data_IF_611514702812
#
_entry.id   IF_611514702812
#
_cell.length_a   1.000
_cell.length_b   1.000
_cell.length_c   1.000
_cell.angle_alpha   90.00
_cell.angle_beta   90.00
_cell.angle_gamma   90.00
#
_symmetry.space_group_name_H-M   'P 1'
#
loop_
_entity.id
_entity.type
_entity.pdbx_description
1 polymer ?
#
# COMPACT_ATOMS: atom_id res chain seq x y z
N UNK A 1 32.88 -5.20 -16.67
CA UNK A 1 33.16 -3.94 -17.14
C UNK A 1 32.25 -3.22 -15.77
N UNK A 2 30.94 -3.81 -15.81
CA UNK A 2 30.21 -3.10 -14.53
C UNK A 2 30.98 -3.05 -13.05
N UNK A 3 30.98 -4.13 -12.79
CA UNK A 3 32.09 -4.29 -11.71
C UNK A 3 33.01 -2.85 -11.46
N UNK A 4 33.82 -3.17 -12.40
CA UNK A 4 34.78 -1.91 -12.57
C UNK A 4 34.58 -0.60 -13.01
N UNK A 5 33.41 -0.13 -13.13
CA UNK A 5 32.70 0.69 -13.26
C UNK A 5 31.95 1.32 -11.78
N UNK A 6 31.82 0.85 -11.13
CA UNK A 6 30.96 1.19 -9.46
C UNK A 6 32.05 0.95 -8.75
N UNK A 7 32.92 0.07 -8.60
CA UNK A 7 34.08 0.15 -8.11
C UNK A 7 35.00 1.50 -8.19
N UNK A 8 35.25 2.18 -9.54
CA UNK A 8 35.57 3.51 -10.09
C UNK A 8 35.22 4.42 -9.18
N UNK A 9 33.73 4.40 -9.25
CA UNK A 9 32.41 5.78 -9.57
C UNK A 9 32.68 5.76 -8.06
N UNK A 10 32.76 4.96 -7.18
CA UNK A 10 32.40 4.85 -5.23
C UNK A 10 34.18 5.50 -4.93
N UNK A 11 35.12 5.05 -5.27
CA UNK A 11 36.22 5.50 -5.15
C UNK A 11 36.82 6.59 -5.18
N UNK A 12 36.38 6.88 -6.59
CA UNK A 12 36.52 8.60 -6.69
C UNK A 12 35.49 9.55 -6.58
N UNK A 13 34.26 9.07 -6.64
CA UNK A 13 32.82 9.79 -6.00
C UNK A 13 32.04 9.10 -5.01
N UNK A 14 32.55 9.00 -3.80
CA UNK A 14 31.98 8.17 -2.43
C UNK A 14 30.44 8.87 -2.31
N UNK A 15 29.60 9.71 -3.15
CA UNK A 15 28.63 10.54 -2.31
C UNK A 15 27.70 9.91 -4.01
N UNK A 16 28.44 9.36 -5.02
CA UNK A 16 27.31 8.82 -5.62
C UNK A 16 26.29 8.07 -5.50
N UNK A 17 25.42 7.27 -5.75
CA UNK A 17 24.80 6.07 -5.97
C UNK A 17 24.35 5.72 -7.51
N UNK A 18 24.57 4.52 -7.65
CA UNK A 18 24.68 3.86 -9.32
C UNK A 18 23.64 2.62 -8.65
N UNK A 19 22.66 2.92 -9.41
CA UNK A 19 20.88 1.93 -9.24
C UNK A 19 21.17 1.57 -10.58
N UNK A 20 20.54 0.34 -10.40
CA UNK A 20 20.74 -0.52 -11.39
C UNK A 20 19.10 -0.65 -12.41
N UNK A 21 18.19 -0.75 -13.44
CA UNK A 21 17.33 -0.97 -13.33
C UNK A 21 17.25 -2.16 -14.44
N UNK A 22 17.29 -3.10 -13.38
CA UNK A 22 17.44 -4.35 -13.86
C UNK A 22 16.32 -5.47 -13.78
N UNK A 23 16.00 -6.51 -14.52
CA UNK A 23 14.38 -6.63 -14.63
C UNK A 23 14.52 -8.69 -14.54
N UNK A 24 15.70 -9.00 -14.21
CA UNK A 24 15.91 -10.45 -13.82
C UNK A 24 16.20 -11.10 -13.01
N UNK A 25 16.88 -12.10 -12.47
CA UNK A 25 16.67 -12.61 -11.24
C UNK A 25 17.98 -12.63 -10.82
N UNK A 26 19.11 -12.15 -11.41
CA UNK A 26 20.45 -12.05 -11.65
C UNK A 26 20.58 -11.59 -10.14
N UNK A 27 21.78 -12.70 -9.55
CA UNK A 27 21.97 -12.67 -7.86
C UNK A 27 23.33 -11.37 -7.60
N UNK A 28 22.94 -11.13 -7.02
CA UNK A 28 23.73 -9.73 -6.29
C UNK A 28 24.00 -8.11 -7.10
N UNK A 29 23.57 -8.00 -7.45
CA UNK A 29 23.15 -6.77 -8.42
C UNK A 29 23.70 -5.56 -7.40
N UNK A 30 23.45 -5.38 -6.35
CA UNK A 30 23.18 -4.54 -5.27
C UNK A 30 24.25 -4.97 -4.38
N UNK A 31 25.01 -6.03 -4.72
CA UNK A 31 25.62 -6.31 -3.40
C UNK A 31 27.85 -6.16 -3.77
N UNK A 32 28.43 -5.55 -2.48
CA UNK A 32 29.63 -5.27 -2.82
C UNK A 32 30.39 -6.51 -4.13
N UNK A 33 31.27 -5.66 -4.95
CA UNK A 33 32.13 -6.75 -5.80
C UNK A 33 32.47 -7.90 -5.00
N UNK A 34 33.30 -8.03 -3.93
CA UNK A 34 34.12 -8.84 -3.09
C UNK A 34 33.13 -10.27 -2.46
N UNK A 35 31.67 -9.57 -2.61
CA UNK A 35 30.53 -10.36 -1.66
C UNK A 35 30.66 -11.77 -2.09
N UNK A 36 30.13 -12.91 -1.46
CA UNK A 36 30.24 -14.29 -1.61
C UNK A 36 31.45 -14.91 -1.99
N UNK A 37 32.78 -14.19 -1.50
CA UNK A 37 34.13 -14.83 -1.52
C UNK A 37 34.54 -15.97 -3.32
N UNK A 38 35.46 -16.74 -2.68
CA UNK A 38 35.92 -17.23 -4.33
C UNK A 38 35.11 -18.73 -3.86
N UNK A 39 34.05 -19.03 -4.83
CA UNK A 39 33.44 -20.45 -5.21
C UNK A 39 34.26 -20.76 -6.39
N UNK A 40 34.69 -22.14 -6.42
CA UNK A 40 35.58 -22.40 -7.28
C UNK A 40 34.46 -23.27 -8.40
N UNK A 41 33.19 -22.95 -8.03
CA UNK A 41 32.21 -23.93 -9.07
C UNK A 41 31.65 -22.71 -10.10
N UNK A 42 31.82 -21.25 -9.80
CA UNK A 42 31.29 -20.34 -10.59
C UNK A 42 32.10 -19.07 -10.28
N UNK A 43 33.07 -18.83 -9.90
CA UNK A 43 33.09 -17.35 -9.95
C UNK A 43 32.97 -16.04 -10.10
N UNK A 44 32.24 -15.96 -12.00
CA UNK A 44 31.64 -15.16 -12.21
C UNK A 44 30.31 -14.74 -11.55
N UNK A 45 29.52 -15.86 -11.11
CA UNK A 45 28.09 -15.60 -10.49
C UNK A 45 27.76 -15.50 -9.31
N UNK A 46 29.00 -15.42 -8.38
CA UNK A 46 29.06 -15.32 -7.12
C UNK A 46 29.61 -14.07 -6.45
N UNK A 47 30.30 -13.28 -7.26
CA UNK A 47 30.41 -11.77 -7.09
C UNK A 47 29.43 -10.78 -7.21
N UNK A 48 28.56 -9.97 -5.90
CA UNK A 48 28.14 -8.66 -6.47
C UNK A 48 28.25 -7.76 -7.62
N UNK A 49 27.72 -6.74 -8.06
CA UNK A 49 27.84 -6.49 -9.23
C UNK A 49 27.98 -4.69 -8.83
N UNK A 50 28.29 -4.23 -7.64
CA UNK A 50 28.54 -3.15 -6.73
C UNK A 50 27.73 -2.26 -6.95
N UNK A 51 26.80 -2.18 -7.66
CA UNK A 51 25.54 -1.19 -7.41
C UNK A 51 25.23 -0.98 -5.77
N UNK A 52 24.32 0.45 -5.57
CA UNK A 52 24.27 0.69 -4.43
C UNK A 52 22.60 0.20 -4.49
N UNK A 53 21.82 0.36 -5.59
CA UNK A 53 20.80 -0.11 -5.13
C UNK A 53 20.16 -0.80 -6.58
N UNK A 54 19.10 -1.54 -6.83
CA UNK A 54 17.98 -2.07 -7.62
C UNK A 54 16.73 -1.83 -7.54
N UNK A 55 16.14 -1.62 -9.08
CA UNK A 55 14.79 -1.42 -8.99
C UNK A 55 14.19 -3.27 -8.97
N UNK A 56 13.32 -2.70 -8.53
CA UNK A 56 12.12 -4.04 -7.58
C UNK A 56 11.16 -3.90 -9.08
N UNK A 57 11.49 -4.58 -10.40
CA UNK A 57 10.70 -4.28 -11.35
C UNK A 57 9.16 -5.85 -10.78
N UNK A 58 9.05 -6.50 -9.70
CA UNK A 58 8.25 -7.22 -9.80
C UNK A 58 7.48 -6.68 -8.82
N UNK A 59 7.87 -6.43 -7.58
CA UNK A 59 6.86 -5.31 -6.79
C UNK A 59 6.14 -4.20 -7.40
N UNK A 60 6.85 -3.54 -8.43
CA UNK A 60 5.87 -2.51 -9.50
C UNK A 60 4.76 -3.37 -9.98
N UNK A 61 5.28 -4.38 -10.62
CA UNK A 61 4.55 -4.89 -11.63
C UNK A 61 3.23 -5.88 -11.09
N UNK A 62 3.64 -6.75 -10.05
CA UNK A 62 2.40 -6.88 -8.95
C UNK A 62 1.22 -6.21 -8.06
N UNK A 63 2.13 -5.27 -7.74
CA UNK A 63 1.37 -3.93 -6.75
C UNK A 63 0.18 -3.54 -7.93
N UNK A 64 1.33 -2.73 -9.02
CA UNK A 64 0.22 -2.26 -10.00
C UNK A 64 -1.38 -3.18 -10.58
N UNK A 65 -0.49 -4.21 -11.01
CA UNK A 65 -1.33 -5.24 -11.37
C UNK A 65 -2.90 -5.75 -10.21
N UNK A 66 -2.88 -5.40 -9.36
CA UNK A 66 -3.30 -5.54 -8.26
C UNK A 66 -4.00 -4.74 -8.00
N UNK A 67 -3.64 -2.93 -7.74
CA UNK A 67 -4.84 -1.45 -7.43
C UNK A 67 -5.77 -2.03 -9.02
N UNK A 68 -5.11 -1.91 -10.19
CA UNK A 68 -5.66 -2.30 -11.41
C UNK A 68 -7.53 -2.78 -11.34
N UNK A 69 -6.88 -4.21 -10.77
CA UNK A 69 -8.96 -4.93 -10.08
C UNK A 69 -9.78 -4.48 -9.68
N UNK A 70 -10.70 -4.19 -10.27
CA UNK A 70 -11.82 -3.99 -9.53
C UNK A 70 -11.92 -4.40 -8.02
N UNK A 71 -12.40 -3.81 -6.72
CA UNK A 71 -12.13 -4.58 -5.37
C UNK A 71 -13.13 -5.52 -5.13
N UNK A 72 -13.75 -5.80 -5.84
CA UNK A 72 -14.83 -6.79 -6.10
C UNK A 72 -13.77 -8.21 -6.28
N UNK A 73 -12.67 -8.30 -6.62
CA UNK A 73 -11.77 -9.27 -7.16
C UNK A 73 -10.55 -9.15 -6.55
N UNK A 74 -10.14 -8.12 -6.01
CA UNK A 74 -8.86 -8.39 -5.12
C UNK A 74 -8.59 -9.50 -4.19
N UNK A 75 -9.57 -10.06 -3.22
CA UNK A 75 -9.38 -10.83 -2.70
C UNK A 75 -8.92 -11.78 -3.18
N UNK A 76 -9.25 -12.27 -4.62
CA UNK A 76 -8.25 -13.89 -5.18
C UNK A 76 -7.08 -13.37 -5.36
N UNK A 77 -6.39 -11.95 -5.16
CA UNK A 77 -5.08 -12.00 -5.58
C UNK A 77 -4.32 -11.01 -4.68
N UNK A 78 -4.76 -11.19 -3.36
CA UNK A 78 -4.14 -10.40 -2.21
C UNK A 78 -2.26 -11.11 -1.85
N UNK A 79 -2.40 -12.29 -2.69
CA UNK A 79 -0.49 -12.88 -2.50
C UNK A 79 0.22 -11.48 -3.56
N UNK A 80 -0.23 -10.76 -4.45
CA UNK A 80 0.03 -10.19 -5.35
C UNK A 80 1.17 -8.83 -4.37
N UNK A 81 0.55 -8.51 -3.55
CA UNK A 81 0.44 -7.66 -2.52
C UNK A 81 1.78 -7.81 -1.28
N UNK A 82 1.61 -9.43 -1.03
CA UNK A 82 2.66 -9.98 0.10
C UNK A 82 3.78 -10.70 -0.83
N UNK A 83 3.86 -10.83 -2.16
CA UNK A 83 4.57 -11.92 -2.44
C UNK A 83 6.23 -11.10 -2.43
N UNK A 84 6.53 -9.88 -2.80
CA UNK A 84 7.35 -9.17 -2.83
C UNK A 84 8.63 -8.87 -1.78
N UNK A 85 7.62 -9.40 -0.52
CA UNK A 85 8.59 -10.14 0.66
C UNK A 85 9.03 -10.81 0.97
N UNK A 86 8.86 -11.85 -0.23
CA UNK A 86 10.01 -13.13 0.32
C UNK A 86 11.51 -12.90 -0.57
N UNK A 87 11.56 -11.94 -1.09
CA UNK A 87 12.88 -11.44 -1.58
C UNK A 87 13.35 -9.88 -1.50
N UNK A 88 12.29 -8.98 -1.13
CA UNK A 88 12.18 -7.76 -1.01
C UNK A 88 14.13 -7.45 0.17
N UNK A 89 14.36 -8.25 1.02
CA UNK A 89 16.25 -8.30 1.06
C UNK A 89 17.10 -8.75 0.61
N UNK A 90 16.76 -9.49 -0.21
CA UNK A 90 17.72 -10.36 -1.29
C UNK A 90 18.96 -8.88 -1.86
N UNK A 91 18.17 -7.50 -1.83
CA UNK A 91 18.84 -6.64 -2.92
C UNK A 91 18.45 -5.18 -2.19
N UNK A 92 19.17 -4.17 -2.75
CA UNK A 92 19.29 -3.12 -1.67
C UNK A 92 17.94 -2.71 -2.81
N UNK A 93 16.76 -2.61 -2.96
CA UNK A 93 15.75 -2.21 -3.34
C UNK A 93 15.06 -1.08 -3.46
N UNK A 94 14.73 -0.08 -4.78
CA UNK A 94 13.97 0.80 -4.49
C UNK A 94 12.97 0.38 -5.47
N UNK A 95 11.73 1.00 -5.35
CA UNK A 95 10.33 0.87 -5.61
C UNK A 95 9.97 1.53 -6.51
N UNK A 96 10.08 1.10 -8.18
CA UNK A 96 9.69 2.33 -8.90
C UNK A 96 7.96 2.23 -9.36
N UNK A 97 7.53 3.46 -9.68
CA UNK A 97 7.23 4.38 -10.41
C UNK A 97 7.52 5.19 -11.14
N UNK A 98 8.00 4.20 -12.52
CA UNK A 98 8.86 5.66 -12.84
C UNK A 98 8.25 5.24 -14.43
N UNK A 99 8.67 6.49 -15.43
CA UNK A 99 8.32 6.94 -16.71
C UNK A 99 7.67 5.93 -17.37
N UNK A 100 8.15 4.47 -17.44
CA UNK A 100 7.76 3.21 -18.31
C UNK A 100 6.43 2.93 -17.64
N UNK A 101 6.08 3.31 -16.61
CA UNK A 101 4.69 2.99 -15.99
C UNK A 101 3.65 3.49 -16.56
N UNK A 102 3.89 4.74 -17.00
CA UNK A 102 3.25 6.45 -17.54
C UNK A 102 3.41 6.55 -18.94
N UNK A 103 4.07 6.07 -19.68
CA UNK A 103 4.43 6.90 -21.26
C UNK A 103 3.37 5.70 -21.64
N UNK A 104 3.38 6.64 -23.16
CA UNK A 104 2.43 6.12 -24.08
C UNK A 104 1.83 4.98 -24.28
N UNK A 105 0.88 5.13 -23.97
CA UNK A 105 -0.22 3.41 -24.37
C UNK A 105 -0.32 2.74 -23.24
N UNK A 106 0.36 3.19 -21.93
CA UNK A 106 0.26 2.74 -20.71
C UNK A 106 -0.66 3.43 -19.32
N UNK A 107 -1.41 4.56 -19.79
CA UNK A 107 -2.18 5.37 -19.14
C UNK A 107 -1.06 6.13 -18.09
N UNK A 108 -1.68 6.97 -17.06
CA UNK A 108 -1.48 7.65 -15.44
C UNK A 108 -1.72 6.69 -14.33
N UNK A 109 -0.62 6.69 -13.62
CA UNK A 109 -1.18 6.05 -12.07
C UNK A 109 -2.82 6.08 -12.05
N UNK A 110 -3.44 7.69 -11.99
CA UNK A 110 -4.32 7.52 -11.74
C UNK A 110 -5.78 7.12 -12.49
N UNK A 111 -5.34 6.95 -13.93
CA UNK A 111 -6.00 6.33 -14.91
C UNK A 111 -6.59 5.05 -14.75
N UNK A 112 -5.34 3.89 -14.30
CA UNK A 112 -5.38 2.67 -14.01
C UNK A 112 -6.19 2.43 -12.64
N UNK A 113 -6.51 3.17 -12.12
CA UNK A 113 -7.32 3.09 -11.23
C UNK A 113 -8.67 3.01 -11.22
N UNK A 114 -9.43 1.90 -11.09
CA UNK A 114 -10.70 1.24 -10.86
C UNK A 114 -11.56 2.26 -10.23
N UNK A 115 -13.04 2.26 -10.80
CA UNK A 115 -14.50 3.23 -10.37
C UNK A 115 -14.17 4.55 -10.40
N UNK A 116 -15.07 5.74 -9.35
CA UNK A 116 -15.60 6.48 -9.76
C UNK A 116 -14.36 7.75 -9.65
N UNK A 117 -14.02 8.76 -9.78
CA UNK A 117 -13.18 9.82 -9.55
C UNK A 117 -12.89 9.92 -8.39
N UNK A 118 -13.40 9.96 -6.86
CA UNK A 118 -13.52 9.68 -5.54
C UNK A 118 -12.44 8.59 -5.27
N UNK A 119 -12.94 7.07 -5.93
CA UNK A 119 -12.54 5.72 -5.65
C UNK A 119 -10.97 5.51 -6.49
N UNK A 120 -10.97 6.35 -7.45
CA UNK A 120 -9.49 6.52 -8.21
C UNK A 120 -8.56 7.18 -7.23
N UNK A 121 -8.58 8.29 -6.58
CA UNK A 121 -8.34 9.42 -5.95
C UNK A 121 -7.56 8.52 -4.90
N UNK A 122 -8.50 7.64 -3.74
CA UNK A 122 -8.71 7.04 -2.87
C UNK A 122 -7.65 5.52 -3.60
N UNK A 123 -7.67 5.10 -4.11
CA UNK A 123 -6.66 4.05 -4.37
C UNK A 123 -5.43 3.98 -4.98
N UNK A 124 -5.36 5.52 -5.27
CA UNK A 124 -3.72 6.47 -5.79
C UNK A 124 -3.48 6.92 -4.50
N UNK A 125 -4.26 7.40 -3.24
CA UNK A 125 -3.75 7.56 -1.91
C UNK A 125 -3.36 6.57 -1.17
N UNK A 126 -4.50 4.59 -1.18
CA UNK A 126 -3.85 3.64 -0.99
C UNK A 126 -2.23 2.85 -1.36
N UNK A 127 -2.69 3.78 -2.71
CA UNK A 127 -0.88 2.74 -3.69
C UNK A 127 0.63 3.58 -3.15
N UNK A 128 0.28 4.95 -2.92
CA UNK A 128 1.70 5.83 -1.93
C UNK A 128 1.50 5.04 -0.69
N UNK A 129 0.51 5.26 0.08
CA UNK A 129 0.52 4.85 1.42
C UNK A 129 1.30 3.54 1.72
N UNK A 130 0.85 2.27 0.58
CA UNK A 130 1.76 1.29 0.26
C UNK A 130 3.36 1.40 0.52
N UNK A 131 3.35 1.95 -0.55
CA UNK A 131 4.67 2.70 -1.19
C UNK A 131 5.98 3.04 0.01
N UNK A 132 5.19 4.24 0.81
CA UNK A 132 5.89 4.77 1.67
C UNK A 132 5.95 3.84 2.78
N UNK A 133 5.22 2.88 2.97
CA UNK A 133 5.09 2.34 4.39
C UNK A 133 5.72 0.70 4.35
N UNK A 134 6.27 0.20 3.11
CA UNK A 134 6.47 -1.13 2.20
C UNK A 134 7.93 -1.30 2.71
N UNK A 135 9.28 -1.85 2.95
CA UNK A 135 10.42 -1.62 3.25
C UNK A 135 11.37 -1.20 1.60
N UNK A 136 12.23 -0.75 1.22
CA UNK A 136 12.71 -0.19 0.01
C UNK A 136 12.72 1.42 -0.13
N UNK A 137 13.81 1.93 -1.17
CA UNK A 137 13.44 3.27 -1.33
C UNK A 137 12.79 4.23 -2.43
N UNK A 138 11.73 4.79 -2.44
CA UNK A 138 10.91 5.42 -3.39
C UNK A 138 11.64 6.14 -4.74
N UNK A 139 10.88 5.43 -5.75
CA UNK A 139 10.73 6.35 -7.06
C UNK A 139 9.18 6.54 -7.32
N UNK A 140 9.22 7.91 -7.44
CA UNK A 140 8.06 8.31 -8.26
C UNK A 140 8.52 9.49 -9.27
N UNK A 141 8.00 9.73 -10.40
CA UNK A 141 7.82 9.72 -11.63
C UNK A 141 7.01 11.37 -12.08
N UNK A 142 7.50 12.23 -12.29
CA UNK A 142 7.02 13.42 -12.46
C UNK A 142 5.67 13.40 -12.84
N UNK A 143 4.82 13.95 -12.41
CA UNK A 143 3.32 14.47 -12.45
C UNK A 143 2.75 13.15 -11.37
N UNK A 144 3.06 12.11 -10.90
CA UNK A 144 2.69 11.12 -10.05
C UNK A 144 2.65 11.79 -8.80
N UNK A 145 3.04 13.14 -8.57
CA UNK A 145 3.12 13.74 -7.37
C UNK A 145 1.66 14.45 -6.99
N UNK A 146 1.32 14.67 -7.91
CA UNK A 146 -0.50 15.15 -7.80
C UNK A 146 -1.41 14.55 -8.72
N UNK A 147 -0.91 13.52 -8.94
CA UNK A 147 -1.94 12.26 -9.65
C UNK A 147 -2.44 12.64 -11.21
N UNK A 148 -1.62 12.90 -11.77
CA UNK A 148 -1.71 13.72 -13.07
C UNK A 148 -2.68 12.72 -14.12
N UNK A 149 -4.10 13.10 -14.57
CA UNK A 149 -4.73 12.36 -15.71
C UNK A 149 -4.24 11.35 -16.64
N UNK A 150 -3.28 12.10 -17.72
CA UNK A 150 -2.82 11.98 -18.86
C UNK A 150 -1.71 11.19 -18.57
N UNK A 151 -1.57 10.10 -19.41
CA UNK A 151 -0.06 9.59 -19.08
C UNK A 151 1.04 10.45 -19.81
N UNK A 152 2.45 10.23 -19.03
CA UNK A 152 3.26 11.57 -19.69
C UNK A 152 3.36 11.02 -21.06
N UNK A 153 3.88 12.13 -21.67
CA UNK A 153 4.40 12.50 -23.33
C UNK A 153 5.69 13.31 -23.10
N UNK A 154 6.38 12.71 -23.56
CA UNK A 154 7.65 13.43 -23.62
C UNK A 154 7.74 14.57 -24.47
N UNK A 155 6.65 15.06 -25.58
CA UNK A 155 7.01 16.21 -26.08
C UNK A 155 5.97 17.19 -25.44
N UNK A 156 5.01 16.36 -24.64
CA UNK A 156 4.16 17.57 -23.99
C UNK A 156 5.08 18.10 -22.22
N UNK A 157 4.34 18.85 -21.90
CA UNK A 157 4.39 19.56 -20.37
C UNK A 157 3.37 18.68 -19.48
N UNK A 158 3.78 18.29 -18.24
CA UNK A 158 3.22 18.36 -17.33
C UNK A 158 1.51 19.03 -16.97
N UNK A 159 0.74 18.63 -16.55
CA UNK A 159 -0.82 19.28 -16.45
C UNK A 159 -0.59 19.83 -15.45
N UNK A 160 -0.25 21.01 -15.44
CA UNK A 160 -0.07 22.00 -14.13
C UNK A 160 -1.47 22.44 -13.83
N UNK A 161 -2.31 22.82 -14.74
CA UNK A 161 -3.91 23.36 -14.49
C UNK A 161 -4.62 22.27 -13.56
N UNK A 162 -4.04 20.97 -13.59
CA UNK A 162 -4.89 19.98 -13.53
C UNK A 162 -4.24 19.88 -11.67
N UNK A 163 -3.04 20.35 -11.41
CA UNK A 163 -2.64 20.13 -9.91
C UNK A 163 -3.03 21.34 -8.97
N UNK A 164 -3.72 21.95 -9.36
CA UNK A 164 -4.33 22.92 -8.63
C UNK A 164 -5.81 22.88 -8.17
N UNK A 165 -6.71 21.74 -8.87
CA UNK A 165 -8.00 21.07 -8.70
C UNK A 165 -7.89 20.22 -7.06
N UNK A 166 -8.86 20.06 -6.49
CA UNK A 166 -9.27 20.15 -5.43
C UNK A 166 -8.59 18.37 -5.26
N UNK A 167 -8.66 17.64 -5.67
CA UNK A 167 -8.84 15.87 -5.62
C UNK A 167 -6.40 16.12 -5.89
N UNK A 168 -6.22 16.35 -6.50
CA UNK A 168 -4.60 16.74 -6.85
C UNK A 168 -3.65 17.47 -6.29
N UNK A 169 -4.76 18.67 -5.28
CA UNK A 169 -4.08 19.61 -4.04
C UNK A 169 -4.29 18.10 -3.12
N UNK A 170 -5.00 17.30 -2.85
CA UNK A 170 -4.98 16.34 -1.70
C UNK A 170 -3.64 15.45 -1.91
N UNK A 171 -3.71 14.79 -3.08
CA UNK A 171 -2.55 14.25 -3.28
C UNK A 171 -1.00 14.54 -3.06
N UNK A 172 -1.03 16.12 -3.42
CA UNK A 172 -0.02 16.81 -3.15
C UNK A 172 0.41 17.13 -1.67
N UNK A 173 -0.45 16.99 -1.20
CA UNK A 173 -0.21 17.02 0.13
C UNK A 173 0.03 16.01 1.12
N UNK A 174 -0.95 14.78 0.27
CA UNK A 174 -0.42 13.51 1.18
C UNK A 174 1.41 12.87 0.70
N UNK A 175 1.60 13.68 -0.40
CA UNK A 175 2.56 13.45 -0.88
C UNK A 175 3.79 13.65 0.23
N UNK A 176 3.41 15.02 0.39
CA UNK A 176 4.23 16.08 1.20
C UNK A 176 4.15 15.36 2.64
N UNK A 177 2.89 14.54 3.09
CA UNK A 177 3.00 14.05 4.66
C UNK A 177 3.81 12.36 4.52
N UNK A 178 3.31 12.21 3.69
CA UNK A 178 4.47 10.98 3.43
C UNK A 178 6.09 10.86 3.29
N UNK A 179 6.61 12.30 2.61
CA UNK A 179 7.32 12.52 2.96
C UNK A 179 7.85 12.79 4.21
N UNK A 180 7.46 13.45 5.01
CA UNK A 180 7.62 13.94 6.53
C UNK A 180 7.42 12.49 7.34
N UNK A 181 6.64 12.12 7.31
CA UNK A 181 6.63 10.60 7.83
C UNK A 181 7.74 9.43 7.76
N UNK A 182 8.49 9.57 6.25
CA UNK A 182 9.55 9.07 6.52
C UNK A 182 10.65 9.15 6.73
N UNK A 183 10.94 10.71 6.74
CA UNK A 183 12.01 11.49 7.33
C UNK A 183 12.07 11.25 8.85
N UNK A 184 10.81 10.98 9.39
CA UNK A 184 10.31 11.40 11.07
C UNK A 184 10.37 9.97 11.88
N UNK A 185 10.11 9.16 11.00
CA UNK A 185 10.04 7.79 11.50
C UNK A 185 11.11 6.97 11.28
N UNK A 186 12.02 6.46 12.25
CA UNK A 186 13.01 5.59 11.82
C UNK A 186 12.79 4.51 11.30
N UNK A 187 11.52 3.83 11.47
CA UNK A 187 11.35 2.47 11.44
C UNK A 187 10.73 2.29 9.70
N UNK A 188 10.82 4.19 9.04
CA UNK A 188 10.34 3.81 7.56
C UNK A 188 11.87 3.42 6.98
N UNK A 189 12.66 3.73 7.81
CA UNK A 189 14.37 3.96 6.51
C UNK A 189 15.35 3.69 7.03
N UNK A 190 15.33 3.27 8.65
CA UNK A 190 16.71 3.11 9.46
C UNK A 190 17.33 0.96 8.72
N UNK A 191 15.73 0.62 8.58
CA UNK A 191 15.97 -1.16 8.08
C UNK A 191 15.25 -1.26 7.12
N UNK A 192 15.42 -0.26 6.04
CA UNK A 192 15.06 -0.61 4.69
C UNK A 192 15.46 -2.14 3.62
N UNK A 193 16.82 -2.18 3.85
CA UNK A 193 17.20 -3.20 3.35
C UNK A 193 17.16 -4.48 4.24
N UNK A 194 17.07 -4.44 5.25
CA UNK A 194 16.96 -5.79 6.28
C UNK A 194 15.52 -6.08 6.61
N UNK A 195 15.58 -7.86 6.73
CA UNK A 195 14.21 -8.09 7.32
C UNK A 195 13.53 -8.08 8.24
N UNK A 196 14.72 -7.29 9.60
CA UNK A 196 14.14 -7.45 11.08
C UNK A 196 13.81 -5.95 11.18
N UNK A 197 13.69 -5.30 9.78
CA UNK A 197 12.89 -4.08 9.49
C UNK A 197 11.33 -4.04 9.27
N UNK A 198 11.03 -5.24 8.91
CA UNK A 198 9.46 -5.63 8.58
C UNK A 198 8.93 -7.06 9.57
N UNK A 199 7.96 -7.12 9.55
CA UNK A 199 7.33 -8.19 10.15
C UNK A 199 5.84 -8.12 10.05
N UNK A 200 5.14 -9.21 9.78
CA UNK A 200 3.49 -9.21 9.38
C UNK A 200 3.14 -9.60 10.51
N UNK A 201 1.60 -9.14 10.71
CA UNK A 201 0.45 -9.16 11.98
C UNK A 201 -0.47 -9.95 10.88
N UNK A 202 -1.29 -9.60 10.25
CA UNK A 202 -1.83 -10.46 8.91
C UNK A 202 -1.76 -10.32 7.55
N UNK A 203 -1.24 -11.29 7.02
CA UNK A 203 -0.83 -11.06 5.42
C UNK A 203 -2.52 -11.67 4.38
N UNK A 204 -3.23 -12.22 5.26
CA UNK A 204 -3.90 -13.01 5.11
C UNK A 204 -5.39 -13.42 5.05
N UNK A 205 -5.98 -12.22 5.46
CA UNK A 205 -7.57 -11.55 5.43
C UNK A 205 -7.30 -10.70 4.15
N UNK A 206 -8.08 -12.09 2.98
CA UNK A 206 -8.30 -11.84 1.73
C UNK A 206 -9.60 -11.76 1.78
N UNK A 207 -10.90 -12.28 2.91
CA UNK A 207 -12.09 -12.33 2.95
C UNK A 207 -12.55 -10.42 2.69
N UNK A 208 -11.48 -9.35 3.92
CA UNK A 208 -11.40 -8.21 3.68
C UNK A 208 -10.42 -7.80 3.12
N UNK A 209 -9.52 -7.83 2.65
CA UNK A 209 -8.37 -7.30 1.40
C UNK A 209 -7.80 -6.35 2.61
N UNK A 210 -7.42 -7.09 3.66
CA UNK A 210 -6.89 -5.95 4.87
C UNK A 210 -5.37 -6.74 5.21
N UNK A 211 -4.18 -5.84 5.05
CA UNK A 211 -2.73 -6.51 5.39
C UNK A 211 -2.78 -5.39 6.66
N UNK A 212 -2.28 -6.19 7.72
CA UNK A 212 -1.25 -5.69 9.04
C UNK A 212 -0.20 -5.96 9.18
N UNK A 213 1.07 -5.08 9.45
CA UNK A 213 2.58 -5.46 9.54
C UNK A 213 2.69 -4.22 10.23
N UNK A 214 4.29 -4.43 11.62
CA UNK A 214 5.14 -3.74 11.38
C UNK A 214 6.32 -3.48 10.74
N UNK A 215 6.78 -2.19 10.99
CA UNK A 215 7.86 -1.24 10.90
C UNK A 215 8.65 -1.24 11.88
N UNK A 216 9.83 -1.31 11.68
CA UNK A 216 10.80 -1.58 13.30
C UNK A 216 11.76 -0.72 12.68
N UNK A 217 12.86 0.30 13.89
CA UNK A 217 13.75 1.23 13.61
C UNK A 217 15.21 0.18 14.67
N UNK A 218 15.56 0.84 14.92
CA UNK A 218 17.10 0.58 15.70
C UNK A 218 16.64 0.39 17.08
N UNK A 219 15.76 1.91 17.46
CA UNK A 219 15.10 1.46 18.66
C UNK A 219 13.88 0.54 18.55
N UNK A 220 13.69 -0.18 19.83
CA UNK A 220 12.21 -1.13 19.37
C UNK A 220 11.01 0.05 19.93
N UNK A 221 11.13 1.36 19.93
CA UNK A 221 10.27 2.04 20.65
C UNK A 221 9.78 2.93 19.44
N UNK A 222 10.72 2.88 18.03
CA UNK A 222 10.22 3.36 16.76
C UNK A 222 9.66 2.35 15.85
N UNK A 223 8.63 1.49 16.76
CA UNK A 223 8.16 0.27 15.89
C UNK A 223 6.73 1.31 15.52
N UNK A 224 6.54 1.11 14.23
CA UNK A 224 4.94 1.07 13.62
C UNK A 224 4.07 0.11 13.50
N UNK A 225 2.71 0.22 13.51
CA UNK A 225 1.70 -0.40 13.26
C UNK A 225 1.41 0.05 11.93
N UNK A 226 1.28 -0.74 10.83
CA UNK A 226 0.34 -0.33 9.45
C UNK A 226 -0.69 -0.90 9.34
N UNK A 227 -1.71 -0.85 8.89
CA UNK A 227 -3.02 -1.41 8.51
C UNK A 227 -3.45 -0.93 7.01
N UNK A 228 -3.79 -1.93 6.23
CA UNK A 228 -4.52 -1.33 4.51
C UNK A 228 -5.45 -2.06 4.36
N UNK A 229 -6.32 -1.31 4.14
CA UNK A 229 -8.08 -1.85 3.54
C UNK A 229 -8.03 -1.51 2.04
N UNK A 230 -8.35 -2.65 1.51
CA UNK A 230 -8.32 -2.42 0.54
C UNK A 230 -9.57 -2.58 -0.48
N UNK A 231 -10.49 -2.19 0.25
CA UNK A 231 -11.77 -2.26 -0.11
C UNK A 231 -12.55 -1.42 0.41
N UNK A 232 -13.54 -0.78 -0.85
CA UNK A 232 -14.17 0.75 -0.92
C UNK A 232 -15.07 0.62 0.61
N UNK A 233 -14.86 -0.06 1.22
CA UNK A 233 -16.06 -0.20 2.49
C UNK A 233 -15.30 -0.08 3.78
N UNK A 234 -15.62 0.82 4.71
CA UNK A 234 -15.55 1.27 5.89
C UNK A 234 -15.08 -0.29 7.05
N UNK A 235 -14.24 -0.29 7.92
CA UNK A 235 -14.67 -2.03 8.40
C UNK A 235 -14.43 -1.44 10.12
N UNK A 236 -15.57 -1.18 10.54
CA UNK A 236 -15.42 -0.94 12.10
C UNK A 236 -15.46 -2.41 13.06
N UNK A 237 -14.67 -1.75 14.06
CA UNK A 237 -14.16 -2.72 15.62
C UNK A 237 -13.26 -3.89 14.65
N UNK A 238 -12.45 -3.34 13.18
CA UNK A 238 -11.35 -3.93 12.85
C UNK A 238 -10.30 -4.66 13.99
N UNK A 239 -10.50 -5.75 14.47
CA UNK A 239 -9.06 -5.79 15.44
C UNK A 239 -8.11 -6.84 14.96
N UNK A 240 -6.80 -6.18 15.21
CA UNK A 240 -5.55 -6.06 14.88
C UNK A 240 -4.92 -6.32 16.05
N UNK A 241 -3.90 -7.39 15.83
CA UNK A 241 -2.84 -7.65 16.86
C UNK A 241 -1.80 -6.61 17.25
N UNK A 242 -1.26 -6.32 18.66
CA UNK A 242 -0.33 -5.34 18.60
C UNK A 242 0.32 -5.52 20.01
N UNK A 243 2.15 -5.79 19.64
CA UNK A 243 2.89 -6.14 20.08
C UNK A 243 3.20 -5.44 21.28
N UNK A 244 2.11 -4.10 22.04
CA UNK A 244 2.36 -3.86 24.01
C UNK A 244 1.13 -3.57 24.01
N UNK A 245 0.71 -3.24 24.62
CA UNK A 245 -0.36 -2.80 25.46
C UNK A 245 -0.43 -1.01 25.45
N UNK A 246 -1.22 -0.46 26.39
CA UNK A 246 -1.13 1.01 26.56
C UNK A 246 -1.90 1.95 25.14
N UNK A 247 -1.54 3.19 24.91
CA UNK A 247 -1.93 4.05 23.95
C UNK A 247 -1.30 3.80 22.20
N UNK A 248 -1.89 3.39 21.72
CA UNK A 248 -1.29 3.41 20.18
C UNK A 248 -1.72 5.09 19.34
N UNK A 249 -1.54 5.76 19.07
CA UNK A 249 -1.74 7.43 18.38
C UNK A 249 -1.25 6.63 16.65
N UNK A 250 -2.55 7.51 15.94
CA UNK A 250 -2.87 7.42 14.65
C UNK A 250 -2.00 8.60 14.70
N UNK A 251 -1.11 8.67 13.71
CA UNK A 251 0.59 9.45 13.10
C UNK A 251 -0.29 9.54 11.85
N UNK A 252 -1.11 8.99 11.07
CA UNK A 252 -1.06 8.82 9.76
C UNK A 252 -2.47 8.29 9.37
N UNK A 253 -3.30 8.96 8.40
CA UNK A 253 -4.71 8.26 7.81
C UNK A 253 -4.74 8.94 7.01
N UNK A 254 -4.40 7.69 5.51
CA UNK A 254 -4.98 8.30 4.09
C UNK A 254 -5.82 9.33 3.38
N UNK A 255 -7.09 8.75 4.83
CA UNK A 255 -8.41 8.81 3.98
C UNK A 255 -8.72 10.13 4.62
N UNK A 256 -7.74 11.50 5.51
CA UNK A 256 -7.90 12.28 6.09
C UNK A 256 -8.72 13.53 4.64
N UNK A 257 -9.48 14.33 4.94
CA UNK A 257 -10.09 15.39 4.23
C UNK A 257 -9.17 15.99 3.81
N UNK A 258 -8.13 16.41 4.40
CA UNK A 258 -6.78 17.42 3.73
C UNK A 258 -6.12 16.58 2.75
N UNK A 259 -6.78 15.42 2.60
CA UNK A 259 -5.88 14.39 1.16
C UNK A 259 -7.01 14.20 0.10
N UNK A 260 -8.50 15.07 0.30
CA UNK A 260 -9.11 14.48 -0.26
C UNK A 260 -10.03 13.29 0.00
N UNK A 261 -10.01 12.80 1.38
CA UNK A 261 -10.55 11.54 2.05
C UNK A 261 -11.90 12.25 2.96
N UNK A 262 -12.09 10.84 3.19
CA UNK A 262 -14.00 10.81 4.29
C UNK A 262 -13.96 11.51 5.74
N UNK A 263 -11.90 11.08 5.99
CA UNK A 263 -12.35 11.31 7.36
C UNK A 263 -12.35 10.02 8.30
N UNK A 264 -12.83 9.17 7.69
CA UNK A 264 -12.91 7.82 8.36
C UNK A 264 -11.76 7.28 9.01
N UNK A 265 -11.64 7.23 10.13
CA UNK A 265 -10.50 7.18 11.19
C UNK A 265 -10.73 6.82 12.82
N UNK A 266 -9.98 6.89 13.81
CA UNK A 266 -9.53 6.18 15.09
C UNK A 266 -9.80 7.85 16.28
N UNK A 267 -9.58 9.01 15.63
CA UNK A 267 -10.10 10.26 16.48
C UNK A 267 -8.75 10.19 17.14
N UNK A 268 -7.35 10.06 16.14
CA UNK A 268 -5.89 10.53 16.25
C UNK A 268 -5.16 9.46 17.76
N UNK A 269 -6.10 8.32 18.42
CA UNK A 269 -5.59 7.12 19.05
C UNK A 269 -6.33 6.24 19.64
N UNK A 270 -5.87 5.40 19.83
CA UNK A 270 -6.64 3.74 20.41
C UNK A 270 -5.63 3.27 22.02
N UNK A 271 -6.78 2.66 22.87
CA UNK A 271 -6.07 1.91 23.72
C UNK A 271 -6.15 1.05 23.24
N UNK A 272 -4.86 0.16 23.22
CA UNK A 272 -4.81 -1.33 23.58
C UNK A 272 -5.75 -2.42 24.42
N UNK A 273 -6.73 -3.08 23.87
CA UNK A 273 -7.00 -4.47 24.46
C UNK A 273 -6.25 -5.58 25.17
N UNK A 274 -6.09 -6.16 26.26
CA UNK A 274 -5.75 -7.02 27.15
C UNK A 274 -5.95 -8.37 26.23
N UNK A 275 -6.73 -8.31 25.29
CA UNK A 275 -7.45 -9.93 24.35
C UNK A 275 -6.32 -9.80 23.39
N UNK A 276 -5.12 -11.07 23.08
CA UNK A 276 -4.52 -10.98 22.08
C UNK A 276 -5.09 -11.91 20.67
N UNK A 277 -4.61 -11.07 19.47
CA UNK A 277 -4.59 -11.62 18.54
C UNK A 277 -3.98 -11.77 17.40
N UNK A 278 -3.68 -12.34 16.54
CA UNK A 278 -2.82 -12.81 15.49
C UNK A 278 -1.78 -13.37 16.09
N UNK A 279 -1.33 -14.00 16.98
CA UNK A 279 0.10 -14.60 17.67
C UNK A 279 0.39 -13.23 18.80
N UNK A 280 -0.24 -12.20 18.99
CA UNK A 280 -0.22 -10.82 20.24
C UNK A 280 -0.80 -10.91 21.18
N UNK A 281 0.27 -10.43 22.02
CA UNK A 281 -0.58 -10.57 23.69
C UNK A 281 -1.46 -9.90 23.25
N UNK A 282 -1.40 -8.26 22.76
CA UNK A 282 -2.61 -7.24 23.15
C UNK A 282 -3.47 -6.97 21.88
N UNK A 283 -4.52 -6.84 21.37
CA UNK A 283 -4.82 -6.06 20.39
C UNK A 283 -5.39 -4.79 20.12
N UNK A 284 -5.51 -3.59 19.41
CA UNK A 284 -6.35 -2.89 18.39
C UNK A 284 -7.53 -3.00 18.20
N UNK A 285 -8.88 -2.60 18.44
CA UNK A 285 -9.98 -2.85 17.84
C UNK A 285 -9.80 -0.74 16.90
N UNK A 286 -10.37 -1.12 15.46
CA UNK A 286 -10.03 0.21 14.83
C UNK A 286 -11.09 -0.02 13.60
N UNK A 287 -11.65 1.43 13.73
CA UNK A 287 -12.32 1.75 12.23
C UNK A 287 -10.89 1.94 11.14
N UNK A 288 -11.24 0.98 10.50
CA UNK A 288 -10.55 1.11 8.94
C UNK A 288 -10.91 2.00 7.77
N UNK A 289 -10.48 3.28 7.45
CA UNK A 289 -11.35 4.26 6.09
C UNK A 289 -11.52 2.82 5.04
N UNK A 290 -12.48 3.22 4.25
CA UNK A 290 -12.41 2.88 3.14
C UNK A 290 -11.31 3.00 2.01
N UNK A 291 -10.57 1.89 1.35
CA UNK A 291 -9.47 2.07 0.26
C UNK A 291 -8.46 3.01 0.91
N UNK A 292 -8.11 2.60 2.38
CA UNK A 292 -7.22 3.15 3.08
C UNK A 292 -6.56 2.81 3.52
N UNK A 293 -5.12 3.58 4.02
CA UNK A 293 -3.98 3.25 5.50
C UNK A 293 -4.13 4.18 6.51
N UNK A 294 -3.70 3.10 7.10
CA UNK A 294 -3.23 3.72 8.82
C UNK A 294 -1.97 3.62 9.36
N UNK A 295 -1.33 4.72 9.83
CA UNK A 295 -0.07 4.36 10.83
C UNK A 295 -0.25 4.55 12.12
N UNK A 296 0.40 3.49 13.08
CA UNK A 296 -0.07 3.77 14.14
C UNK A 296 1.35 3.68 14.83
N UNK A 297 1.85 4.60 16.00
CA UNK A 297 2.96 4.64 17.15
C UNK A 297 2.14 4.44 18.05
N UNK A 298 3.02 3.53 19.08
CA UNK A 298 3.07 3.18 20.36
C UNK A 298 3.87 4.38 20.70
N UNK A 299 2.74 4.95 22.01
CA UNK A 299 3.03 5.89 22.92
C UNK A 299 3.38 5.99 24.44
N UNK A 300 4.23 5.99 25.01
CA UNK A 300 4.03 5.94 26.52
C UNK A 300 3.25 6.94 27.31
N UNK A 301 1.92 5.87 27.53
CA UNK A 301 0.79 6.30 28.72
C UNK A 301 1.41 7.15 29.68
N UNK A 302 1.67 8.38 30.19
CA UNK A 302 2.23 8.44 31.86
C UNK A 302 1.38 7.79 32.39
N UNK A 303 1.86 7.13 33.57
CA UNK A 303 1.69 6.08 34.28
C UNK A 303 0.19 7.13 34.95
N UNK A 304 -1.16 6.94 34.28
CA UNK A 304 -2.16 7.23 35.06
C UNK A 304 -2.41 6.93 36.58
N UNK A 305 -2.23 8.27 37.11
CA UNK A 305 -2.03 8.00 38.53
C UNK A 305 -3.71 7.34 39.16
N UNK A 306 -3.10 6.13 39.75
CA UNK A 306 -4.21 5.14 39.93
C UNK A 306 -5.55 6.42 41.00
N UNK A 307 -6.68 6.70 40.39
CA UNK A 307 -7.48 7.50 40.66
C UNK A 307 -7.72 6.30 42.46
N UNK A 308 -7.87 6.87 43.21
CA UNK A 308 -8.40 6.28 44.67
C UNK A 308 -9.88 5.47 44.11
N UNK A 309 -9.73 4.23 44.19
CA UNK A 309 -10.71 3.21 44.05
C UNK A 309 -11.86 3.67 45.28
N UNK A 310 -12.88 4.34 44.39
CA UNK A 310 -14.46 4.70 45.43
C UNK A 310 -14.64 3.47 45.99
N UNK A 311 -14.77 3.58 47.49
CA UNK A 311 -15.14 2.51 48.27
C UNK A 311 -16.52 2.65 48.06
N UNK A 312 -17.42 1.56 47.83
CA UNK A 312 -18.47 1.08 47.29
C UNK A 312 -19.11 1.53 48.39
N UNK A 313 -20.05 2.39 48.13
CA UNK A 313 -20.99 2.87 49.36
C UNK A 313 -22.17 1.72 49.38
N UNK A 314 -22.36 1.61 50.45
CA UNK A 314 -23.68 0.37 50.94
C UNK A 314 -24.67 1.30 50.57
N UNK A 315 -25.98 0.77 50.05
CA UNK A 315 -27.04 1.24 49.85
C UNK A 315 -28.32 1.37 51.02
N UNK A 316 -28.49 2.97 51.48
CA UNK A 316 -29.51 2.79 52.15
C UNK A 316 -30.36 2.82 51.72
N UNK A 317 -31.14 1.79 52.55
CA UNK A 317 -32.88 1.19 52.22
C UNK A 317 -33.36 2.80 53.24
N UNK A 318 -34.23 4.03 52.17
CA UNK A 318 -35.55 3.86 52.91
C UNK A 318 -36.34 4.62 52.22
N UNK A 319 -37.49 4.08 52.21
CA UNK A 319 -38.94 3.97 51.97
C UNK A 319 -39.25 5.55 51.73
N UNK A 320 -40.09 6.04 50.61
CA UNK A 320 -40.65 7.25 50.56
C UNK A 320 -42.01 6.69 49.42
N UNK A 321 -43.37 6.62 49.81
CA UNK A 321 -44.77 6.13 49.16
C UNK A 321 -44.68 7.83 48.46
N UNK A 322 -45.33 8.45 46.92
CA UNK A 322 -46.67 9.23 46.70
C UNK A 322 -46.41 9.53 45.49
N UNK A 323 -47.80 8.80 44.99
CA UNK A 323 -49.07 9.61 43.70
C UNK A 323 -48.11 9.61 42.36
N UNK A 324 -48.78 9.21 41.48
CA UNK A 324 -49.12 9.16 40.25
C UNK A 324 -50.04 10.34 39.78
N UNK A 325 -49.66 11.58 38.81
CA UNK A 325 -51.28 11.79 38.14
C UNK A 325 -50.68 11.12 36.41
N UNK A 326 -52.48 11.39 36.83
CA UNK A 326 -53.13 10.34 35.35
C UNK A 326 -52.59 11.12 33.88
N UNK A 327 -52.34 10.02 33.26
CA UNK A 327 -52.07 9.79 31.51
C UNK A 327 -53.37 10.69 30.98
N UNK A 328 -52.94 11.84 30.16
CA UNK A 328 -53.67 12.01 28.63
C UNK A 328 -53.50 11.73 27.43
N UNK A 329 -54.43 11.21 27.00
CA UNK A 329 -54.45 10.40 25.43
C UNK A 329 -54.39 11.44 24.43
N UNK A 330 -53.73 11.76 23.68
CA UNK A 330 -53.56 12.19 22.30
C UNK A 330 -54.51 11.06 21.19
N UNK A 331 -55.29 12.42 20.89
CA UNK A 331 -56.57 11.79 19.68
C UNK A 331 -55.77 11.36 18.28
N UNK A 332 -56.67 10.91 17.81
CA UNK A 332 -56.49 10.33 16.18
C UNK A 332 -56.45 10.96 15.17
N UNK A 333 -54.95 11.31 14.17
CA UNK A 333 -54.78 11.58 13.07
C UNK A 333 -54.96 10.72 12.15
N UNK A 334 -55.58 11.28 10.86
CA UNK A 334 -56.44 10.66 10.11
C UNK A 334 -55.41 10.21 9.20
N UNK A 335 -56.46 8.77 7.96
CA UNK A 335 -55.60 8.02 7.37
C UNK A 335 -54.78 8.06 5.99
N UNK A 336 -53.93 8.15 5.60
CA UNK A 336 -52.96 8.59 4.34
C UNK A 336 -53.48 7.66 3.74
N UNK A 337 -53.61 8.22 2.21
CA UNK A 337 -53.82 7.41 1.11
C UNK A 337 -52.91 6.71 0.35
N UNK A 338 -52.98 5.54 -0.16
CA UNK A 338 -52.11 4.59 -0.74
C UNK A 338 -51.93 5.29 -2.21
N UNK A 339 -50.77 5.17 -2.53
CA UNK A 339 -49.59 5.21 -3.45
C UNK A 339 -50.83 4.41 -4.56
N UNK A 340 -50.36 4.67 -6.19
CA UNK A 340 -50.89 4.22 -7.12
C UNK A 340 -49.91 3.05 -7.68
N UNK A 341 -50.17 2.01 -8.61
CA UNK A 341 -49.24 1.15 -8.98
C UNK A 341 -48.45 1.40 -10.30
N UNK A 342 -47.74 2.02 -10.50
CA UNK A 342 -46.76 2.19 -11.80
C UNK A 342 -46.46 0.92 -12.55
N UNK A 343 -47.05 0.51 -13.56
CA UNK A 343 -46.53 -0.86 -14.82
C UNK A 343 -45.16 0.20 -15.08
N UNK A 344 -44.62 -0.66 -15.25
CA UNK A 344 -43.17 -1.13 -16.13
C UNK A 344 -43.56 -1.36 -17.33
N UNK A 345 -42.77 -0.65 -18.20
CA UNK A 345 -42.83 -1.12 -19.78
C UNK A 345 -41.33 -2.72 -19.54
N UNK A 346 -42.53 -3.45 -20.93
CA UNK A 346 -41.68 -4.52 -21.15
C UNK A 346 -40.04 -4.32 -22.25
N UNK A 347 -39.68 -5.12 -22.25
CA UNK A 347 -37.90 -4.65 -22.83
C UNK A 347 -38.18 -5.05 -24.49
N UNK A 348 -38.34 -4.07 -25.42
CA UNK A 348 -37.68 -4.64 -26.80
C UNK A 348 -36.43 -5.46 -27.14
N UNK A 349 -37.01 -6.82 -28.00
CA UNK A 349 -35.44 -7.52 -27.89
C UNK A 349 -34.85 -6.86 -29.40
N UNK A 350 -33.94 -6.97 -28.71
CA UNK A 350 -32.15 -6.59 -29.41
C UNK A 350 -32.11 -7.42 -30.87
N UNK A 351 -31.65 -7.06 -31.91
CA UNK A 351 -31.29 -8.26 -33.12
C UNK A 351 -29.98 -8.58 -32.53
N UNK A 352 -29.74 -9.98 -32.47
CA UNK A 352 -28.51 -10.37 -33.22
C UNK A 352 -27.30 -10.16 -33.65
N UNK A 353 -26.09 -9.54 -33.70
CA UNK A 353 -25.12 -9.21 -34.41
C UNK A 353 -24.29 -10.43 -34.43
N UNK A 354 -23.99 -11.46 -34.79
CA UNK A 354 -22.71 -12.30 -34.99
C UNK A 354 -21.24 -11.57 -35.27
N UNK A 355 -20.59 -11.81 -34.56
CA UNK A 355 -19.28 -10.85 -34.15
C UNK A 355 -18.21 -12.72 -34.51
N UNK A 356 -17.25 -12.40 -35.14
CA UNK A 356 -16.20 -13.64 -35.50
C UNK A 356 -15.40 -14.03 -34.50
N UNK A 357 -14.88 -14.63 -33.65
CA UNK A 357 -13.54 -15.19 -33.48
C UNK A 357 -12.42 -14.68 -34.06
N UNK A 358 -11.66 -14.08 -33.12
CA UNK A 358 -9.98 -13.55 -34.17
C UNK A 358 -9.50 -15.10 -33.94
N UNK A 359 -8.36 -14.78 -35.11
CA UNK A 359 -7.59 -16.40 -35.08
C UNK A 359 -6.65 -16.18 -34.22
N UNK A 360 -6.07 -17.34 -33.66
CA UNK A 360 -4.89 -17.92 -32.93
C UNK A 360 -3.73 -16.88 -34.08
N UNK A 361 -2.79 -16.64 -33.66
CA UNK A 361 -1.41 -16.71 -34.37
C UNK A 361 -0.49 -17.56 -33.54
N UNK A 362 -0.16 -18.36 -34.60
CA UNK A 362 0.79 -19.26 -34.40
C UNK A 362 2.14 -18.96 -34.80
N UNK A 363 3.08 -18.93 -33.48
CA UNK A 363 4.43 -18.26 -33.28
C UNK A 363 5.27 -19.44 -34.28
N UNK A 364 5.66 -19.38 -35.08
CA UNK A 364 6.69 -20.14 -36.07
C UNK A 364 8.17 -19.97 -35.51
N UNK A 365 8.48 -21.19 -34.68
CA UNK A 365 9.63 -21.18 -34.40
C UNK A 365 10.77 -21.40 -35.46
N UNK A 366 11.48 -20.18 -35.51
CA UNK A 366 12.89 -20.36 -36.45
C UNK A 366 14.32 -21.50 -36.43
N UNK A 367 14.13 -22.33 -36.70
CA UNK A 367 15.15 -23.26 -36.32
C UNK A 367 17.06 -22.60 -36.73
N UNK A 368 17.97 -22.74 -36.24
CA UNK A 368 19.03 -22.05 -36.25
C UNK A 368 19.53 -22.94 -37.75
N UNK A 369 19.95 -22.13 -38.89
CA UNK A 369 21.25 -22.81 -39.81
C UNK A 369 22.33 -22.60 -39.50
N UNK A 370 22.68 -23.97 -39.36
CA UNK A 370 23.99 -24.28 -39.33
C UNK A 370 24.88 -23.64 -40.07
N UNK A 371 25.81 -22.77 -39.90
CA UNK A 371 27.14 -21.92 -40.66
C UNK A 371 28.11 -23.36 -40.73
N UNK A 372 28.39 -23.62 -42.04
CA UNK A 372 29.88 -24.49 -42.33
C UNK A 372 31.07 -23.51 -42.22
N UNK A 373 32.08 -24.17 -41.54
CA UNK A 373 33.34 -23.67 -41.37
C UNK A 373 34.07 -24.61 -42.53
N UNK A 374 34.84 -23.06 -43.46
CA UNK A 374 35.73 -23.59 -44.27
C UNK A 374 37.42 -23.65 -43.65
N UNK A 375 37.72 -24.74 -43.73
CA UNK A 375 39.33 -24.24 -42.47
C UNK A 375 40.04 -24.20 -44.19
N UNK A 376 41.12 -22.87 -44.07
CA UNK A 376 42.13 -22.74 -44.95
C UNK A 376 43.38 -22.88 -43.92
N UNK A 377 43.80 -23.60 -44.55
CA UNK A 377 45.34 -24.08 -44.17
C UNK A 377 46.93 -23.25 -44.43
N UNK A 378 47.96 -22.96 -43.80
CA UNK A 378 48.92 -21.83 -43.63
C UNK A 378 49.56 -22.00 -44.69
N UNK A 379 50.21 -20.47 -45.00
CA UNK A 379 51.43 -20.63 -45.54
C UNK A 379 51.99 -19.68 -44.92
#
# INVERSE_FOLDING_TARGET
FLRQLNQSVYRDFPDVQTIAEESTAWPGVSRPVAWGGHSNDNPETMNGLGFGMKWNMGWMHDTLSWFEKDPVYRSYHQNALSFSLYYAFNENFVLPLSHDEVVYGKGSLLSKMPGDDWQKFANLRLLYGLMWTHPGKKLLFMGGEFGQWTEWAHEGSIDWNAADTYFHVGIKHLIGALNHLMRTQPALHQRDFDGSGFEWISADDSAHSVLAYLRHGNDPKDTLLVVFNGTPVPHHNYRVGAPQGGRWQEIFNSDASIYGGTDVGNQGFVDALDEGTHGRPYSLELTLPPLGLLVFKHVDTPAAKALPKAKAAKPAAESAKAAAPAAKKPESAPAAAKPAKAEAPAPKAAVAKTSAAPKAFETRAAEPKAAESKAAAPK
#
